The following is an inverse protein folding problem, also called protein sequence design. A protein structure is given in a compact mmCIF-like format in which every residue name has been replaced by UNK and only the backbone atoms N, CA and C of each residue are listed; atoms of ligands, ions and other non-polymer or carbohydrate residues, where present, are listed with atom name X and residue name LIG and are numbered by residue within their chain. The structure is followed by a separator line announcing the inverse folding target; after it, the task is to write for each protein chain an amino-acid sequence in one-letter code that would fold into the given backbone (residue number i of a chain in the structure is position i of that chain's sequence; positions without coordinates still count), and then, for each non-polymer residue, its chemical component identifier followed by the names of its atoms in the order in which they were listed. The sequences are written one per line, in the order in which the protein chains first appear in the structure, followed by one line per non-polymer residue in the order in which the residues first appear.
data_IF_671204139029
#
_entry.id   IF_671204139029
#
_cell.length_a   1.000
_cell.length_b   1.000
_cell.length_c   1.000
_cell.angle_alpha   90.00
_cell.angle_beta   90.00
_cell.angle_gamma   90.00
#
_symmetry.space_group_name_H-M   'P 1'
#
loop_
_entity.id
_entity.type
_entity.pdbx_description
1 polymer ?
#
# COMPACT_ATOMS: atom_id res chain seq x y z
N UNK A 1 26.18 20.73 -14.47
CA UNK A 1 24.87 21.12 -13.24
C UNK A 1 23.97 21.51 -14.13
N UNK A 2 22.67 20.66 -14.08
CA UNK A 2 21.44 21.01 -15.12
C UNK A 2 21.17 22.33 -14.03
N UNK A 3 20.95 23.50 -15.15
CA UNK A 3 20.00 24.63 -14.72
C UNK A 3 18.67 24.42 -14.11
N UNK A 4 18.46 25.04 -12.76
CA UNK A 4 17.34 25.12 -11.81
C UNK A 4 15.93 25.51 -13.11
N UNK A 5 16.31 25.98 -13.92
CA UNK A 5 15.03 26.79 -14.72
C UNK A 5 15.07 25.06 -15.69
N UNK A 6 15.60 24.42 -16.57
CA UNK A 6 15.25 23.28 -17.21
C UNK A 6 14.47 22.20 -15.67
N UNK A 7 14.29 22.27 -14.83
CA UNK A 7 13.73 21.45 -14.12
C UNK A 7 12.52 21.90 -13.59
N UNK A 8 12.46 23.47 -13.65
CA UNK A 8 11.23 24.27 -13.68
C UNK A 8 10.17 24.46 -14.94
N UNK A 9 10.64 24.47 -16.21
CA UNK A 9 10.21 24.46 -17.20
C UNK A 9 9.39 22.97 -17.46
N UNK A 10 10.28 21.94 -17.05
CA UNK A 10 10.18 20.47 -17.31
C UNK A 10 8.46 20.62 -16.35
N UNK A 11 8.65 21.22 -15.37
CA UNK A 11 7.27 20.57 -14.01
C UNK A 11 6.21 21.54 -14.51
N UNK A 12 6.34 22.67 -15.11
CA UNK A 12 4.99 23.09 -15.76
C UNK A 12 4.87 22.99 -17.08
N UNK A 13 5.73 22.14 -17.42
CA UNK A 13 4.89 21.49 -19.11
C UNK A 13 3.99 20.30 -18.75
N UNK A 14 4.11 19.74 -17.81
CA UNK A 14 3.30 18.37 -17.03
C UNK A 14 1.86 18.80 -16.71
N UNK A 15 1.09 19.80 -16.61
CA UNK A 15 0.38 20.42 -16.59
C UNK A 15 -0.17 20.03 -14.70
N UNK A 16 0.90 19.95 -13.80
CA UNK A 16 0.87 20.10 -12.58
C UNK A 16 0.61 21.27 -11.41
N UNK A 17 -0.94 21.32 -11.77
CA UNK A 17 -1.33 22.64 -11.12
C UNK A 17 -0.55 22.58 -9.79
N UNK A 18 0.45 23.37 -9.78
CA UNK A 18 1.33 23.95 -8.04
C UNK A 18 0.50 24.07 -7.04
N UNK A 19 -0.89 23.92 -7.10
CA UNK A 19 -1.62 23.80 -5.64
C UNK A 19 -1.88 22.81 -5.29
N UNK A 20 -1.04 21.39 -5.56
CA UNK A 20 -1.26 20.69 -4.09
C UNK A 20 -0.82 20.54 -2.86
N UNK A 21 -1.90 21.09 -1.95
CA UNK A 21 -1.71 21.51 -1.32
C UNK A 21 -1.14 20.87 0.36
N UNK A 22 -1.06 19.70 -0.33
CA UNK A 22 -1.00 17.96 0.39
C UNK A 22 -0.28 17.18 -0.53
N UNK A 23 1.13 16.82 -0.08
CA UNK A 23 1.48 15.55 -0.16
C UNK A 23 1.47 14.55 -0.48
N UNK A 24 0.74 13.96 -2.21
CA UNK A 24 0.31 12.29 -1.46
C UNK A 24 1.14 11.00 -2.10
N UNK A 25 1.32 10.15 -0.61
CA UNK A 25 2.47 9.16 -0.65
C UNK A 25 1.47 8.04 -1.25
N UNK A 26 1.50 7.53 -2.36
CA UNK A 26 1.28 6.12 -2.68
C UNK A 26 2.16 4.73 -1.78
N UNK A 27 1.77 4.19 -1.15
CA UNK A 27 2.17 2.68 -0.11
C UNK A 27 1.71 1.78 -1.02
N UNK A 28 2.68 0.74 -1.47
CA UNK A 28 3.04 -0.24 -2.03
C UNK A 28 2.66 -1.45 -0.58
N UNK A 29 1.46 -2.19 -0.25
CA UNK A 29 1.31 -2.64 0.98
C UNK A 29 1.07 -4.26 0.61
N UNK A 30 1.56 -5.15 1.39
CA UNK A 30 1.09 -6.80 1.43
C UNK A 30 1.33 -7.67 2.73
N UNK A 31 0.87 -8.82 3.05
CA UNK A 31 0.76 -9.54 3.71
C UNK A 31 2.56 -10.15 3.77
N UNK A 32 2.69 -10.51 5.02
CA UNK A 32 3.52 -11.14 5.62
C UNK A 32 3.62 -12.83 4.78
N UNK A 33 4.26 -12.98 4.61
CA UNK A 33 4.87 -14.83 3.87
C UNK A 33 5.38 -15.34 5.27
N UNK A 34 5.83 -14.90 6.29
CA UNK A 34 6.19 -15.66 7.32
C UNK A 34 5.09 -15.64 8.22
N UNK A 35 4.54 -14.48 8.69
CA UNK A 35 3.12 -14.25 9.56
C UNK A 35 1.89 -14.70 9.47
N UNK A 36 1.92 -15.01 7.55
CA UNK A 36 0.02 -14.80 7.52
C UNK A 36 -0.62 -14.05 7.58
N UNK A 37 -1.49 -13.76 7.27
CA UNK A 37 -2.95 -13.74 7.47
C UNK A 37 -3.24 -13.46 8.98
N UNK A 38 -3.55 -11.86 9.64
CA UNK A 38 -3.87 -10.99 8.91
C UNK A 38 -2.36 -9.91 9.20
N UNK A 39 -1.44 -10.24 9.14
CA UNK A 39 -0.12 -9.30 9.77
C UNK A 39 0.60 -8.90 8.08
N UNK A 40 0.86 -7.47 8.05
CA UNK A 40 1.58 -7.26 7.30
C UNK A 40 3.04 -6.90 6.80
N UNK A 41 3.25 -7.61 6.09
CA UNK A 41 4.95 -7.76 5.99
C UNK A 41 5.87 -6.77 6.36
N UNK A 42 7.10 -7.36 6.74
CA UNK A 42 8.33 -6.61 7.94
C UNK A 42 8.83 -5.46 6.95
N UNK A 43 8.35 -5.31 5.39
CA UNK A 43 8.89 -4.13 4.57
C UNK A 43 8.68 -3.35 4.75
N UNK A 44 6.62 -3.22 4.49
CA UNK A 44 5.61 -2.97 4.13
C UNK A 44 5.65 -2.08 5.63
N UNK A 45 5.30 -3.02 6.26
CA UNK A 45 5.20 -2.07 7.78
C UNK A 45 6.58 -1.36 8.04
N UNK A 46 8.07 -1.70 7.57
CA UNK A 46 9.00 -1.06 8.25
C UNK A 46 9.19 0.54 6.88
N UNK A 47 8.61 0.19 5.89
CA UNK A 47 8.49 1.62 5.10
C UNK A 47 7.61 2.26 5.36
N UNK A 48 6.17 2.05 5.74
CA UNK A 48 4.93 2.68 6.25
C UNK A 48 5.90 3.70 7.61
N UNK A 49 6.06 3.12 8.83
CA UNK A 49 6.76 3.52 9.84
C UNK A 49 8.25 4.52 9.82
N UNK A 50 9.01 4.38 8.99
CA UNK A 50 10.08 4.90 8.56
C UNK A 50 9.74 6.28 8.17
N UNK A 51 8.68 5.89 6.85
CA UNK A 51 7.86 7.56 6.10
C UNK A 51 7.35 8.29 6.92
N UNK A 52 6.72 7.72 8.45
CA UNK A 52 6.09 8.52 9.45
C UNK A 52 7.34 9.24 9.88
N UNK A 53 8.31 8.29 10.36
CA UNK A 53 9.56 9.13 11.53
C UNK A 53 10.25 9.75 10.50
N UNK A 54 10.68 9.68 9.50
CA UNK A 54 11.28 10.87 8.24
C UNK A 54 11.10 11.71 7.76
N UNK A 55 9.60 11.22 7.22
CA UNK A 55 9.08 12.16 5.73
C UNK A 55 7.97 13.07 6.84
N UNK A 56 7.02 12.71 7.19
CA UNK A 56 6.03 12.90 8.08
C UNK A 56 6.30 13.53 9.03
N UNK A 57 6.68 13.37 9.73
CA UNK A 57 7.34 13.78 11.35
C UNK A 57 6.22 14.31 11.86
N UNK A 58 6.38 16.13 11.84
CA UNK A 58 4.85 16.51 12.88
C UNK A 58 4.52 17.14 12.10
N UNK A 59 4.38 17.08 10.59
CA UNK A 59 3.43 17.91 10.01
C UNK A 59 2.53 16.79 9.28
N UNK A 60 1.74 16.54 10.04
CA UNK A 60 1.09 15.74 9.99
C UNK A 60 -0.43 15.98 8.97
N UNK A 61 -1.01 17.25 8.43
CA UNK A 61 -1.53 17.30 7.65
C UNK A 61 -1.20 18.29 6.15
N UNK A 62 0.47 18.28 5.85
CA UNK A 62 0.95 18.40 4.54
C UNK A 62 1.39 16.88 4.12
N UNK A 63 0.82 15.45 4.06
CA UNK A 63 0.94 14.73 3.46
C UNK A 63 -0.41 14.19 3.35
N UNK A 64 -1.18 12.97 2.59
CA UNK A 64 -2.07 12.32 2.53
C UNK A 64 -1.40 10.83 1.96
N UNK A 65 -1.49 9.33 3.15
CA UNK A 65 -1.59 7.91 2.40
C UNK A 65 -2.55 7.66 1.58
N UNK A 66 -1.77 7.15 0.55
CA UNK A 66 -2.82 6.20 -0.02
C UNK A 66 -2.37 4.31 -0.14
N UNK A 67 -2.71 3.86 0.48
CA UNK A 67 -2.38 2.36 0.29
C UNK A 67 -3.06 1.79 -0.94
N UNK A 68 -2.09 1.02 -1.17
CA UNK A 68 -2.31 0.34 -2.48
C UNK A 68 -1.90 -1.64 -2.30
N UNK A 69 -2.72 -2.11 -2.14
CA UNK A 69 -2.21 -3.80 -2.05
C UNK A 69 -2.94 -4.85 -3.00
N UNK A 70 -2.13 -5.20 -4.12
CA UNK A 70 -1.98 -5.63 -4.88
C UNK A 70 -2.62 -7.11 -4.77
N UNK A 71 -3.35 -7.60 -4.90
CA UNK A 71 -4.19 -8.78 -4.48
C UNK A 71 -3.63 -9.70 -5.54
N UNK A 72 -2.44 -10.29 -5.04
CA UNK A 72 -2.35 -12.01 -6.31
C UNK A 72 -3.25 -13.01 -5.76
N UNK A 73 -3.63 -14.20 -6.92
CA UNK A 73 -3.91 -15.35 -6.29
C UNK A 73 -2.47 -15.98 -5.96
N UNK A 74 -2.15 -16.54 -4.84
CA UNK A 74 -0.57 -17.39 -4.72
C UNK A 74 -0.69 -18.56 -5.66
N UNK A 75 -0.45 -18.23 -6.52
CA UNK A 75 0.13 -19.37 -7.94
C UNK A 75 1.63 -19.63 -7.27
N UNK A 76 2.29 -18.94 -6.62
CA UNK A 76 3.57 -19.09 -6.29
C UNK A 76 3.78 -19.83 -5.33
N UNK A 77 3.08 -20.42 -4.02
CA UNK A 77 3.10 -20.83 -3.18
C UNK A 77 2.64 -22.69 -2.97
N UNK A 78 3.54 -23.13 -2.99
CA UNK A 78 3.56 -24.53 -3.05
C UNK A 78 3.03 -25.56 -1.83
N UNK A 79 1.49 -25.05 -1.66
CA UNK A 79 0.36 -25.47 -0.82
C UNK A 79 -0.61 -26.10 -1.49
N UNK A 80 -0.78 -25.96 -2.60
CA UNK A 80 -1.71 -26.38 -3.53
C UNK A 80 -1.64 -27.67 -4.06
N UNK A 81 -0.84 -28.78 -3.35
CA UNK A 81 -0.25 -30.06 -3.83
C UNK A 81 -1.15 -31.08 -3.79
N UNK A 82 -2.90 -30.20 -3.30
CA UNK A 82 -3.96 -31.00 -3.57
C UNK A 82 -5.62 -29.64 -3.63
N UNK A 83 -5.39 -28.68 -3.88
CA UNK A 83 -6.42 -27.93 -4.25
C UNK A 83 -7.23 -28.51 -5.28
N UNK A 84 -7.90 -29.34 -5.46
CA UNK A 84 -9.23 -30.03 -6.48
C UNK A 84 -10.04 -28.97 -6.63
N UNK A 85 -9.99 -28.30 -7.46
CA UNK A 85 -10.68 -26.76 -7.38
C UNK A 85 -12.41 -27.36 -8.32
N UNK A 86 -13.52 -28.14 -8.04
CA UNK A 86 -14.28 -29.43 -8.13
C UNK A 86 -15.72 -28.55 -8.44
N UNK A 87 -16.06 -26.99 -7.96
CA UNK A 87 -16.85 -26.36 -8.19
C UNK A 87 -16.40 -24.89 -8.09
N UNK A 88 -17.50 -24.34 -9.47
CA UNK A 88 -17.73 -22.41 -8.70
C UNK A 88 -17.51 -22.65 -7.46
N UNK A 89 -18.13 -22.63 -6.80
CA UNK A 89 -18.36 -22.31 -5.37
C UNK A 89 -16.83 -22.06 -4.37
N UNK A 90 -15.86 -22.99 -5.01
CA UNK A 90 -14.55 -22.77 -4.51
C UNK A 90 -13.92 -21.17 -5.21
N UNK A 91 -14.23 -21.27 -6.03
CA UNK A 91 -13.41 -20.00 -6.82
C UNK A 91 -14.21 -18.44 -6.04
N UNK A 92 -15.27 -18.86 -5.71
CA UNK A 92 -15.96 -17.63 -4.67
C UNK A 92 -15.40 -17.97 -3.48
N UNK A 93 -15.84 -18.95 -2.89
CA UNK A 93 -14.82 -18.74 -1.76
C UNK A 93 -13.24 -18.37 -1.42
N UNK A 94 -12.32 -18.82 -2.21
CA UNK A 94 -11.31 -18.16 -2.32
C UNK A 94 -11.20 -16.33 -2.89
N UNK A 95 -12.04 -16.11 -3.92
CA UNK A 95 -12.08 -14.79 -4.16
C UNK A 95 -12.54 -13.89 -2.44
N UNK A 96 -13.54 -14.56 -1.89
CA UNK A 96 -13.96 -14.00 -0.44
C UNK A 96 -13.29 -14.09 0.29
N UNK A 97 -12.85 -14.76 0.65
CA UNK A 97 -11.35 -14.87 1.92
C UNK A 97 -10.50 -13.96 1.08
N UNK A 98 -9.38 -13.95 0.29
CA UNK A 98 -8.46 -13.22 -0.31
C UNK A 98 -8.68 -11.58 -0.35
N UNK A 99 -10.57 -11.18 -0.75
CA UNK A 99 -10.55 -10.15 -0.71
C UNK A 99 -10.93 -9.56 1.14
N UNK A 100 -10.70 -10.36 1.83
CA UNK A 100 -11.13 -9.54 3.11
C UNK A 100 -9.92 -9.72 4.18
N UNK A 101 -8.96 -10.79 3.40
CA UNK A 101 -7.28 -10.48 3.96
C UNK A 101 -6.88 -9.17 3.58
N UNK A 102 -6.67 -8.96 2.11
CA UNK A 102 -6.81 -7.76 1.98
C UNK A 102 -7.01 -6.57 2.59
N UNK A 103 -8.60 -6.36 2.76
CA UNK A 103 -9.71 -5.27 3.10
C UNK A 103 -9.01 -4.85 4.99
N UNK A 104 -8.49 -6.20 5.45
CA UNK A 104 -8.09 -6.45 6.87
C UNK A 104 -6.28 -5.22 6.71
N UNK A 105 -5.99 -5.97 5.91
CA UNK A 105 -4.23 -5.33 5.77
C UNK A 105 -4.63 -3.88 5.50
N UNK A 106 -5.47 -3.44 5.15
CA UNK A 106 -5.45 -1.81 4.28
C UNK A 106 -5.52 -1.35 5.67
N UNK A 107 -6.95 -1.81 6.45
CA UNK A 107 -7.24 -1.45 7.75
C UNK A 107 -6.68 -1.21 8.94
N UNK A 108 -5.33 -1.77 9.13
CA UNK A 108 -4.34 -1.81 9.89
C UNK A 108 -3.47 -0.72 9.10
N UNK A 109 -3.03 -0.64 8.43
CA UNK A 109 -2.59 0.87 7.59
C UNK A 109 -3.42 2.45 8.10
N UNK A 110 -4.74 2.03 7.94
CA UNK A 110 -5.72 3.29 7.83
C UNK A 110 -5.56 3.34 9.73
N UNK A 111 -5.87 2.68 10.45
CA UNK A 111 -5.80 3.23 11.94
C UNK A 111 -4.62 3.40 12.37
N UNK A 112 -3.40 2.73 11.61
CA UNK A 112 -2.13 3.45 11.91
C UNK A 112 -2.18 4.88 12.13
N UNK A 113 -2.53 5.39 10.16
CA UNK A 113 -2.41 6.82 10.15
C UNK A 113 -3.40 7.19 11.09
N UNK A 114 -4.39 7.04 11.40
CA UNK A 114 -5.81 7.77 12.12
C UNK A 114 -5.13 7.42 13.69
N UNK A 115 -4.12 6.89 14.45
CA UNK A 115 -3.49 6.80 15.75
C UNK A 115 -2.40 7.81 15.49
N UNK A 116 -2.03 8.52 14.33
CA UNK A 116 -1.03 9.53 14.28
C UNK A 116 -1.31 10.84 13.72
N UNK A 117 -2.86 11.15 13.36
CA UNK A 117 -3.48 11.84 13.27
C UNK A 117 -3.15 12.44 11.59
N UNK A 118 -2.61 11.57 10.83
CA UNK A 118 -2.58 11.56 9.39
C UNK A 118 -3.47 11.05 8.69
#
# INVERSE_FOLDING_TARGET
MASSRSVEESVAALGIDQSYSVTRILMAVNESSIKGYPHPSISSRGAFEWTLEKIVRNDVTGFKFMFLHVQVTDEDGFDDMDSIFASPADFRAMKNRDRKRGLHLLEHFVERCHQFGV
#
